data_IF_786844723162
#
_entry.id   IF_786844723162
#
_cell.length_a   1.000
_cell.length_b   1.000
_cell.length_c   1.000
_cell.angle_alpha   90.00
_cell.angle_beta   90.00
_cell.angle_gamma   90.00
#
_symmetry.space_group_name_H-M   'P 1'
#
loop_
_entity.id
_entity.type
_entity.pdbx_description
1 polymer ?
#
# COMPACT_ATOMS: atom_id res chain seq x y z
N UNK A 1 -5.82 5.60 11.30
CA UNK A 1 -5.59 4.13 10.99
C UNK A 1 -6.90 3.37 11.46
N UNK A 2 -7.04 2.45 10.87
CA UNK A 2 -8.35 1.54 10.86
C UNK A 2 -7.84 -0.32 10.57
N UNK A 3 -7.85 -0.55 11.63
CA UNK A 3 -8.07 -2.38 11.88
C UNK A 3 -9.76 -2.95 11.58
N UNK A 4 -9.54 -3.55 9.88
CA UNK A 4 -10.86 -4.06 9.34
C UNK A 4 -10.98 -5.47 9.95
N UNK A 5 -12.12 -6.08 10.98
CA UNK A 5 -12.56 -7.00 11.43
C UNK A 5 -13.38 -8.07 10.14
N UNK A 6 -12.88 -8.59 9.97
CA UNK A 6 -14.20 -9.33 8.68
C UNK A 6 -15.30 -10.06 9.75
N UNK A 7 -16.64 -9.84 9.09
CA UNK A 7 -17.75 -10.77 9.80
C UNK A 7 -17.37 -12.34 9.92
N UNK A 8 -17.53 -12.84 11.39
CA UNK A 8 -17.01 -14.33 11.49
C UNK A 8 -15.31 -14.53 11.28
N UNK A 9 -14.75 -13.56 11.60
CA UNK A 9 -12.83 -13.56 12.11
C UNK A 9 -13.03 -13.44 13.53
N UNK A 10 -12.31 -13.63 13.85
CA UNK A 10 -11.56 -13.77 15.33
C UNK A 10 -11.00 -12.50 15.83
N UNK A 11 -10.28 -11.81 14.75
CA UNK A 11 -9.82 -10.37 14.66
C UNK A 11 -7.89 -10.67 14.77
N UNK A 12 -7.49 -11.86 15.11
CA UNK A 12 -6.36 -12.00 15.52
C UNK A 12 -5.25 -12.19 13.78
N UNK A 13 -4.37 -11.51 13.40
CA UNK A 13 -3.62 -11.58 12.18
C UNK A 13 -2.50 -12.87 12.14
N UNK A 14 -2.60 -13.18 11.32
CA UNK A 14 -1.33 -14.31 11.33
C UNK A 14 0.08 -14.21 11.48
N UNK A 15 0.70 -14.59 12.81
CA UNK A 15 1.63 -14.75 13.06
C UNK A 15 2.21 -16.28 13.75
N UNK A 16 3.31 -16.06 13.93
CA UNK A 16 4.47 -17.08 14.88
C UNK A 16 3.68 -17.63 16.14
N UNK A 17 3.96 -18.61 16.86
CA UNK A 17 3.58 -18.76 18.00
C UNK A 17 3.98 -17.96 19.49
N UNK A 18 5.18 -17.41 19.32
CA UNK A 18 6.29 -16.69 20.23
C UNK A 18 5.38 -15.52 20.02
N UNK A 19 4.26 -14.90 18.59
CA UNK A 19 4.52 -13.29 18.70
C UNK A 19 2.85 -12.91 18.96
N UNK A 20 2.81 -12.40 19.78
CA UNK A 20 1.27 -12.23 20.07
C UNK A 20 0.00 -11.66 18.92
N UNK A 21 -0.96 -11.77 18.25
CA UNK A 21 -1.69 -11.18 17.35
C UNK A 21 -2.82 -10.44 17.67
N UNK A 22 -3.12 -10.51 18.85
CA UNK A 22 -4.18 -10.28 19.57
C UNK A 22 -4.09 -8.70 18.19
N UNK A 23 -6.14 -8.11 18.26
CA UNK A 23 -6.28 -7.01 18.13
C UNK A 23 -5.65 -5.66 18.46
N UNK A 24 -5.62 -5.76 20.14
CA UNK A 24 -4.62 -4.69 20.40
C UNK A 24 -3.24 -4.66 20.20
N UNK A 25 -2.25 -6.13 20.08
CA UNK A 25 -1.09 -5.97 19.68
C UNK A 25 -1.24 -5.56 17.87
N UNK A 26 -2.13 -5.49 16.92
CA UNK A 26 -2.46 -5.30 15.35
C UNK A 26 -2.64 -3.54 15.58
N UNK A 27 -3.47 -2.93 16.71
CA UNK A 27 -3.93 -2.00 16.74
C UNK A 27 -2.10 -1.21 16.81
N UNK A 28 -1.68 -1.63 17.93
CA UNK A 28 -0.70 -0.93 18.22
C UNK A 28 0.44 -0.83 17.85
N UNK A 29 0.94 -2.08 16.79
CA UNK A 29 1.73 -2.10 15.62
C UNK A 29 1.44 -0.96 14.42
N UNK A 30 0.35 -1.26 13.90
CA UNK A 30 -0.64 0.21 13.49
C UNK A 30 -0.17 1.53 13.32
N UNK A 31 -0.39 1.65 14.55
CA UNK A 31 -0.14 3.02 15.21
C UNK A 31 1.22 3.66 15.61
N UNK A 32 1.92 2.59 16.05
CA UNK A 32 3.88 2.68 15.06
C UNK A 32 4.20 2.93 14.00
N UNK A 33 3.43 2.40 13.01
CA UNK A 33 4.02 2.37 11.69
C UNK A 33 3.67 3.85 11.08
N UNK A 34 1.86 4.26 11.43
CA UNK A 34 1.40 4.94 10.82
C UNK A 34 2.29 6.27 11.23
N UNK A 35 2.69 6.69 12.72
CA UNK A 35 3.70 7.57 13.38
C UNK A 35 4.80 7.72 12.77
N UNK A 36 5.63 6.28 12.56
CA UNK A 36 6.69 6.58 11.45
C UNK A 36 6.90 6.90 10.14
N UNK A 37 5.64 6.94 9.61
CA UNK A 37 5.22 7.34 8.13
C UNK A 37 5.42 9.02 8.35
N UNK A 38 4.74 9.40 9.16
CA UNK A 38 4.20 10.96 9.55
C UNK A 38 5.44 10.90 9.92
N UNK A 39 6.29 10.73 10.33
CA UNK A 39 7.17 11.40 10.83
C UNK A 39 8.46 11.46 9.42
N UNK A 40 8.91 10.35 8.86
CA UNK A 40 9.78 9.87 7.35
C UNK A 40 8.65 11.57 6.67
N UNK A 41 7.32 11.62 6.72
CA UNK A 41 6.67 12.69 5.43
C UNK A 41 7.22 14.08 6.01
N UNK A 42 7.51 14.42 7.58
CA UNK A 42 7.69 15.47 7.92
C UNK A 42 8.86 16.32 7.54
N UNK A 43 9.70 14.69 7.52
CA UNK A 43 11.51 15.25 7.42
C UNK A 43 11.63 15.66 5.87
N UNK A 44 10.91 14.90 5.04
CA UNK A 44 11.17 14.78 3.66
C UNK A 44 10.12 16.28 3.08
N UNK A 45 9.38 16.93 3.94
CA UNK A 45 8.95 17.94 3.71
C UNK A 45 9.83 19.32 4.60
N UNK A 46 10.53 18.70 4.78
CA UNK A 46 11.42 19.82 5.83
C UNK A 46 12.63 19.67 4.37
N UNK A 47 13.14 18.82 4.37
CA UNK A 47 14.57 18.59 3.21
C UNK A 47 13.99 19.47 1.87
N UNK A 48 12.67 19.39 1.67
CA UNK A 48 12.50 19.67 0.35
C UNK A 48 11.76 21.11 0.60
N UNK A 49 12.02 22.01 1.59
CA UNK A 49 12.23 23.35 2.12
C UNK A 49 10.57 24.05 2.50
N UNK A 50 9.69 22.56 2.65
CA UNK A 50 7.86 23.13 2.57
C UNK A 50 8.17 23.80 4.09
N UNK A 51 8.76 23.39 4.56
CA UNK A 51 8.73 23.43 6.56
C UNK A 51 8.47 21.98 6.72
N UNK A 52 8.67 21.58 8.56
CA UNK A 52 8.63 20.17 9.37
C UNK A 52 6.65 20.16 9.60
N UNK A 53 6.16 19.75 7.83
CA UNK A 53 4.88 19.69 8.09
C UNK A 53 4.66 17.90 7.67
N UNK A 54 3.46 17.88 7.72
CA UNK A 54 2.93 16.43 8.15
C UNK A 54 1.45 16.32 7.97
N UNK A 55 1.10 15.19 7.58
CA UNK A 55 -0.35 14.91 7.58
C UNK A 55 -0.53 14.57 9.32
N UNK A 56 -2.25 14.92 9.60
CA UNK A 56 -2.29 14.40 11.28
C UNK A 56 -3.08 13.17 11.35
N UNK A 57 -2.75 12.67 12.61
CA UNK A 57 -3.61 11.18 12.95
C UNK A 57 -4.86 11.71 13.36
N UNK A 58 -6.45 10.67 13.25
CA UNK A 58 -7.21 11.55 14.29
C UNK A 58 -7.23 11.15 15.37
N UNK A 59 -6.64 10.58 16.10
CA UNK A 59 -6.14 10.51 17.68
C UNK A 59 -5.50 11.91 18.30
N UNK A 60 -4.98 12.69 17.08
CA UNK A 60 -4.08 13.91 17.66
C UNK A 60 -4.93 15.27 17.60
N UNK A 61 -6.42 15.04 17.07
CA UNK A 61 -7.09 16.06 16.86
C UNK A 61 -8.33 15.70 17.69
N UNK A 62 -8.91 14.38 17.78
CA UNK A 62 -9.49 14.18 18.69
C UNK A 62 -9.19 12.85 20.09
N UNK A 63 -8.17 13.24 21.17
CA UNK A 63 -7.73 12.59 22.12
C UNK A 63 -8.80 11.30 22.74
N UNK A 64 -9.69 11.20 22.22
CA UNK A 64 -10.65 10.27 23.08
C UNK A 64 -10.64 9.32 22.15
N UNK A 65 -10.95 9.68 20.43
CA UNK A 65 -10.36 8.38 19.33
C UNK A 65 -9.36 7.71 19.42
N UNK A 66 -9.35 6.21 19.57
CA UNK A 66 -7.92 5.51 19.48
C UNK A 66 -7.15 5.89 18.56
N UNK A 67 -5.73 5.30 18.91
CA UNK A 67 -4.40 5.49 18.04
C UNK A 67 -5.03 5.04 16.36
N UNK A 68 -5.70 3.78 16.90
CA UNK A 68 -6.10 2.81 15.50
C UNK A 68 -7.46 2.37 15.92
N UNK A 69 -8.43 2.73 14.83
CA UNK A 69 -10.13 2.05 14.95
C UNK A 69 -9.71 0.72 14.73
N UNK A 70 -10.71 0.37 15.09
CA UNK A 70 -10.81 -1.14 15.10
C UNK A 70 -12.33 -1.05 14.63
N UNK A 71 -12.90 -1.67 13.21
CA UNK A 71 -13.83 -1.31 12.30
C UNK A 71 -14.30 -2.97 11.89
N UNK A 72 -15.44 -2.97 12.55
CA UNK A 72 -16.07 -4.90 12.27
C UNK A 72 -16.72 -4.20 11.01
N UNK A 73 -16.33 -5.24 9.86
CA UNK A 73 -17.43 -5.73 8.30
C UNK A 73 -18.46 -6.30 8.33
N UNK A 74 -19.35 -6.17 7.67
CA UNK A 74 -20.25 -6.65 7.12
C UNK A 74 -19.66 -8.19 6.29
N UNK A 75 -18.59 -7.96 5.88
CA UNK A 75 -18.02 -8.74 4.80
C UNK A 75 -17.77 -10.23 5.46
N UNK A 76 -18.35 -11.53 5.46
CA UNK A 76 -17.82 -12.45 5.58
C UNK A 76 -16.41 -12.60 5.30
N UNK A 77 -15.73 -13.69 6.02
CA UNK A 77 -14.57 -13.94 6.05
C UNK A 77 -14.09 -14.75 5.05
N UNK A 78 -14.90 -16.00 4.68
CA UNK A 78 -14.77 -16.86 3.52
C UNK A 78 -15.06 -16.07 2.30
N UNK A 79 -15.77 -15.35 2.20
CA UNK A 79 -15.73 -13.68 1.10
C UNK A 79 -14.51 -13.28 1.20
N UNK A 80 -14.17 -12.92 1.75
CA UNK A 80 -13.04 -11.85 1.76
C UNK A 80 -11.69 -12.70 1.09
N UNK A 81 -11.65 -13.58 1.50
CA UNK A 81 -10.07 -14.75 1.32
C UNK A 81 -10.26 -14.79 -0.66
N UNK A 82 -11.27 -15.00 -0.89
CA UNK A 82 -11.51 -14.80 -2.17
C UNK A 82 -11.71 -13.80 -3.03
N UNK A 83 -11.60 -12.87 -2.95
CA UNK A 83 -11.48 -11.61 -3.56
C UNK A 83 -10.45 -11.38 -3.49
N UNK A 84 -10.26 -10.64 -5.05
CA UNK A 84 -9.23 -9.68 -5.63
C UNK A 84 -8.71 -8.49 -4.60
N UNK A 85 -7.25 -7.97 -4.78
CA UNK A 85 -7.23 -7.12 -3.78
C UNK A 85 -8.28 -5.76 -4.29
N UNK A 86 -8.72 -5.20 -5.71
CA UNK A 86 -9.22 -4.57 -5.99
C UNK A 86 -10.73 -4.38 -5.96
N UNK A 87 -11.09 -5.95 -5.53
CA UNK A 87 -12.51 -5.79 -5.05
C UNK A 87 -12.75 -6.02 -3.63
N UNK A 88 -11.99 -5.82 -3.35
CA UNK A 88 -11.37 -5.76 -1.50
C UNK A 88 -11.82 -4.11 -1.03
N UNK A 89 -10.96 -3.50 -2.00
CA UNK A 89 -10.40 -1.89 -2.04
C UNK A 89 -11.89 -1.26 -2.09
N UNK A 90 -12.32 -1.58 -2.97
CA UNK A 90 -13.99 -1.16 -3.38
C UNK A 90 -15.09 -1.29 -2.48
N UNK A 91 -14.92 -2.80 -1.72
CA UNK A 91 -15.77 -2.83 -0.94
C UNK A 91 -15.53 -2.14 0.76
N UNK A 92 -14.50 -2.50 1.25
CA UNK A 92 -13.84 -1.54 2.54
C UNK A 92 -14.05 -0.37 1.77
N UNK A 93 -13.72 0.42 0.57
CA UNK A 93 -13.91 1.52 0.71
C UNK A 93 -15.34 2.08 0.33
N UNK A 94 -16.27 1.39 -0.03
CA UNK A 94 -17.80 1.95 0.12
C UNK A 94 -18.27 1.19 1.92
N UNK A 95 -17.49 0.25 2.58
CA UNK A 95 -18.66 0.22 3.66
C UNK A 95 -17.90 1.55 4.64
N UNK A 96 -16.70 2.02 4.58
CA UNK A 96 -15.89 2.91 5.53
C UNK A 96 -16.50 4.10 5.14
N UNK A 97 -17.13 4.42 3.42
CA UNK A 97 -17.56 5.74 3.96
C UNK A 97 -19.38 5.69 3.86
N UNK A 98 -20.20 4.64 3.97
CA UNK A 98 -21.37 4.02 4.24
C UNK A 98 -21.62 4.50 6.16
N UNK A 99 -20.18 4.08 6.79
CA UNK A 99 -20.29 4.19 8.28
C UNK A 99 -20.44 5.37 9.04
N UNK A 100 -20.11 5.42 10.02
CA UNK A 100 -20.29 6.46 10.91
C UNK A 100 -19.15 7.39 11.15
N UNK A 101 -17.68 6.56 10.64
CA UNK A 101 -16.56 6.61 10.42
C UNK A 101 -16.21 7.54 8.97
N UNK A 102 -17.17 7.29 8.11
CA UNK A 102 -17.10 8.26 6.66
C UNK A 102 -16.89 9.56 6.72
N UNK A 103 -15.93 10.22 5.77
CA UNK A 103 -15.80 11.46 5.47
C UNK A 103 -15.07 11.98 4.64
N UNK A 104 -15.90 12.95 3.63
CA UNK A 104 -14.60 13.21 2.33
C UNK A 104 -13.72 14.29 3.11
N UNK A 105 -13.63 14.30 4.37
CA UNK A 105 -12.34 15.28 4.83
C UNK A 105 -11.15 14.61 5.34
N UNK A 106 -11.31 12.63 5.09
CA UNK A 106 -10.55 12.29 5.76
C UNK A 106 -9.91 11.04 4.40
N UNK A 107 -9.03 10.79 4.87
CA UNK A 107 -8.12 9.86 4.37
C UNK A 107 -8.13 8.25 5.23
N UNK A 108 -8.08 7.26 4.81
CA UNK A 108 -8.13 5.66 5.83
C UNK A 108 -6.82 5.21 5.12
N UNK A 109 -6.01 5.21 6.19
CA UNK A 109 -5.00 4.01 5.98
C UNK A 109 -5.55 2.47 7.02
N UNK A 110 -6.08 1.73 6.31
CA UNK A 110 -6.79 0.38 6.88
C UNK A 110 -6.18 -0.81 6.45
N UNK A 111 -6.26 -1.72 7.75
CA UNK A 111 -5.50 -3.16 7.38
C UNK A 111 -6.61 -3.78 7.71
N UNK A 112 -6.39 -5.22 6.51
CA UNK A 112 -7.16 -6.64 7.17
C UNK A 112 -6.92 -7.64 7.53
N UNK A 113 -7.22 -7.24 8.75
CA UNK A 113 -7.53 -9.01 10.00
C UNK A 113 -6.93 -10.32 9.39
N UNK A 114 -7.75 -10.60 8.38
CA UNK A 114 -7.97 -11.79 8.01
C UNK A 114 -6.97 -12.18 7.22
N UNK A 115 -6.27 -11.36 6.24
CA UNK A 115 -5.07 -11.51 5.59
C UNK A 115 -4.51 -13.10 6.11
N UNK A 116 -4.20 -13.91 4.80
CA UNK A 116 -3.58 -15.69 5.59
C UNK A 116 -2.43 -15.87 4.25
N UNK A 117 -1.32 -16.12 4.40
CA UNK A 117 -0.95 -17.03 3.76
C UNK A 117 -0.68 -18.17 3.94
N UNK A 118 -1.12 -18.98 3.10
CA UNK A 118 -1.44 -20.84 2.68
C UNK A 118 -0.18 -21.61 2.68
N UNK A 119 1.23 -20.47 3.03
CA UNK A 119 2.16 -21.83 3.43
C UNK A 119 2.59 -22.36 1.86
N UNK A 120 3.76 -22.96 1.86
CA UNK A 120 3.99 -24.12 0.59
C UNK A 120 5.15 -24.41 0.91
N UNK A 121 5.20 -25.97 0.67
CA UNK A 121 6.59 -26.81 0.67
C UNK A 121 6.99 -27.02 -0.47
N UNK A 122 7.64 -25.85 -1.23
CA UNK A 122 8.12 -25.58 -2.50
C UNK A 122 9.81 -24.97 -1.94
N UNK A 123 10.59 -25.54 -2.20
CA UNK A 123 12.28 -25.48 -1.73
C UNK A 123 12.68 -24.37 -2.50
N UNK A 124 12.10 -23.31 -3.35
CA UNK A 124 12.93 -22.51 -4.35
C UNK A 124 12.66 -21.26 -4.13
N UNK A 125 13.26 -20.57 -4.61
CA UNK A 125 12.95 -18.64 -4.61
C UNK A 125 11.71 -18.69 -5.43
N UNK A 126 10.54 -17.88 -5.15
CA UNK A 126 9.07 -17.49 -5.61
C UNK A 126 9.35 -15.83 -5.84
N UNK A 127 8.77 -15.82 -7.26
CA UNK A 127 8.91 -14.28 -7.53
C UNK A 127 7.68 -14.19 -6.43
N UNK A 128 7.53 -12.44 -6.55
CA UNK A 128 6.55 -11.77 -5.91
C UNK A 128 4.72 -11.99 -6.20
N UNK A 129 4.79 -12.13 -7.79
CA UNK A 129 3.40 -12.46 -7.94
C UNK A 129 2.70 -14.13 -7.46
N UNK A 130 4.08 -15.21 -7.37
CA UNK A 130 3.81 -16.28 -6.82
C UNK A 130 3.71 -16.21 -5.38
N UNK A 131 4.05 -15.66 -4.75
CA UNK A 131 3.89 -14.81 -3.36
C UNK A 131 2.50 -14.68 -2.95
N UNK A 132 2.27 -13.17 -4.37
CA UNK A 132 0.89 -12.58 -3.43
C UNK A 132 -0.25 -13.85 -3.79
N UNK A 133 0.05 -14.72 -4.62
CA UNK A 133 -0.87 -15.92 -5.01
C UNK A 133 -1.52 -16.17 -4.13
N UNK A 134 -0.21 -16.85 -3.22
CA UNK A 134 -0.65 -17.82 -2.25
C UNK A 134 -1.15 -16.81 -0.78
N UNK A 135 -1.23 -15.48 -1.07
CA UNK A 135 -1.64 -14.90 0.33
C UNK A 135 -3.56 -14.74 -0.23
N UNK A 136 -4.12 -15.07 1.47
CA UNK A 136 -5.94 -14.74 0.87
C UNK A 136 -5.95 -13.24 1.61
N UNK A 137 -7.03 -12.41 1.38
CA UNK A 137 -7.86 -12.00 1.79
C UNK A 137 -6.87 -9.93 1.99
N UNK A 138 -5.69 -10.47 0.91
CA UNK A 138 -4.48 -9.64 0.72
C UNK A 138 -4.95 -8.38 -0.09
N UNK A 139 -4.40 -7.29 0.17
CA UNK A 139 -4.51 -6.28 -0.49
C UNK A 139 -3.15 -5.26 -0.27
N UNK A 140 -2.51 -4.62 -1.08
CA UNK A 140 -1.77 -3.09 -1.51
C UNK A 140 -2.22 -2.75 -2.31
N UNK A 141 -3.17 -1.50 -2.13
CA UNK A 141 -4.14 -0.96 -3.05
C UNK A 141 -3.93 0.79 -1.93
N UNK A 142 -3.64 1.59 -2.98
CA UNK A 142 -3.76 2.87 -2.52
C UNK A 142 -4.69 4.11 -3.77
N UNK A 143 -5.00 5.39 -3.22
CA UNK A 143 -6.32 5.67 -3.90
C UNK A 143 -6.80 6.60 -3.90
N UNK A 144 -7.46 7.84 -4.24
CA UNK A 144 -8.78 8.37 -3.79
C UNK A 144 -8.68 8.64 -2.12
N UNK A 145 -9.66 8.03 -1.24
CA UNK A 145 -9.74 7.94 0.44
C UNK A 145 -9.31 7.06 0.98
N UNK A 146 -8.68 5.89 0.26
CA UNK A 146 -8.47 4.67 1.16
C UNK A 146 -7.03 4.33 0.13
N UNK A 147 -5.91 3.82 1.11
CA UNK A 147 -4.68 3.06 0.98
C UNK A 147 -5.46 1.25 2.36
N UNK A 148 -5.54 0.28 1.70
CA UNK A 148 -5.76 -0.47 2.15
C UNK A 148 -4.64 -1.91 2.30
N UNK A 149 -4.57 -2.38 2.85
CA UNK A 149 -3.27 -3.46 3.01
C UNK A 149 -3.83 -4.68 3.85
N UNK A 150 -2.72 -5.63 3.44
CA UNK A 150 -3.25 -7.12 4.29
C UNK A 150 -1.82 -7.19 5.15
N UNK A 151 -2.51 -7.93 6.18
CA UNK A 151 -1.38 -8.30 7.74
C UNK A 151 -0.73 -9.37 7.38
N UNK A 152 -0.20 -9.94 6.36
CA UNK A 152 0.67 -11.08 6.57
C UNK A 152 1.78 -11.34 6.84
N UNK A 153 2.17 -10.02 7.23
CA UNK A 153 3.80 -9.47 8.09
C UNK A 153 3.80 -8.70 8.69
N UNK A 154 2.28 -8.13 9.32
CA UNK A 154 2.49 -7.19 10.48
C UNK A 154 3.10 -7.79 12.05
N UNK A 155 3.34 -9.21 11.77
CA UNK A 155 4.11 -9.78 12.90
C UNK A 155 5.87 -9.40 13.26
N UNK A 156 5.86 -8.65 12.37
CA UNK A 156 7.74 -8.40 11.90
C UNK A 156 7.19 -6.85 12.40
N UNK A 157 6.49 -6.00 12.54
CA UNK A 157 6.15 -4.51 13.17
C UNK A 157 6.46 -4.58 14.10
N UNK A 158 7.27 -3.30 15.01
CA UNK A 158 7.13 -2.95 16.42
C UNK A 158 6.12 -3.36 16.83
N UNK A 159 5.83 -3.02 18.47
CA UNK A 159 4.80 -2.71 19.08
C UNK A 159 5.00 -1.21 20.34
N UNK A 160 6.38 -1.31 20.44
CA UNK A 160 6.42 -0.30 20.80
C UNK A 160 7.93 0.67 20.05
N UNK A 161 7.63 1.76 20.83
CA UNK A 161 9.17 2.88 19.75
C UNK A 161 10.95 2.14 20.19
N UNK A 162 10.67 1.15 21.48
CA UNK A 162 11.86 0.72 21.68
C UNK A 162 12.64 -0.45 21.28
N UNK A 163 11.61 -0.74 20.44
CA UNK A 163 11.51 -2.02 19.18
C UNK A 163 11.71 -1.84 17.71
N UNK A 164 11.69 -0.55 17.70
CA UNK A 164 11.41 0.00 16.29
C UNK A 164 13.32 -0.34 15.29
N UNK A 165 13.83 -0.40 15.85
CA UNK A 165 15.44 -0.61 15.65
C UNK A 165 16.14 -2.34 15.74
N UNK A 166 15.90 -2.98 17.29
CA UNK A 166 15.62 -3.99 16.76
C UNK A 166 14.63 -4.44 15.86
N UNK A 167 14.07 -4.40 15.47
CA UNK A 167 12.89 -4.58 14.37
C UNK A 167 13.58 -4.54 12.98
N UNK A 168 13.91 -3.30 12.86
CA UNK A 168 14.64 -3.54 11.47
C UNK A 168 15.49 -3.79 11.51
N UNK A 169 17.05 -4.27 12.66
CA UNK A 169 17.68 -4.99 12.68
C UNK A 169 18.06 -6.70 12.85
N UNK A 170 16.41 -7.38 12.55
CA UNK A 170 15.83 -8.30 12.78
C UNK A 170 16.74 -9.40 11.70
N UNK A 171 17.76 -9.85 11.26
CA UNK A 171 18.07 -10.78 10.59
C UNK A 171 17.81 -12.08 10.77
N UNK A 172 17.22 -12.98 11.47
CA UNK A 172 16.42 -14.05 11.71
C UNK A 172 15.43 -13.98 9.78
N UNK A 173 15.82 -15.51 8.98
CA UNK A 173 14.99 -16.14 8.20
C UNK A 173 13.68 -15.97 8.50
N UNK A 174 12.64 -15.54 7.23
CA UNK A 174 11.51 -15.80 7.64
C UNK A 174 10.89 -17.66 7.07
N UNK A 175 10.33 -17.55 7.96
CA UNK A 175 9.93 -19.30 7.63
C UNK A 175 8.72 -19.47 6.64
N UNK A 176 9.19 -19.39 4.66
CA UNK A 176 8.73 -18.99 3.83
C UNK A 176 7.55 -19.97 3.52
N UNK A 177 8.03 -21.43 4.37
CA UNK A 177 6.62 -22.65 4.09
C UNK A 177 5.83 -21.96 5.13
N UNK A 178 6.00 -21.44 5.55
CA UNK A 178 4.13 -20.86 6.63
C UNK A 178 4.02 -19.41 6.96
N UNK A 179 4.66 -18.13 6.42
CA UNK A 179 4.40 -17.07 6.42
C UNK A 179 5.03 -16.14 4.74
N UNK A 180 4.20 -15.30 4.57
CA UNK A 180 5.01 -14.66 3.30
C UNK A 180 6.20 -13.54 3.46
N UNK A 181 7.16 -13.88 2.93
CA UNK A 181 7.88 -13.17 2.56
C UNK A 181 7.72 -12.09 2.06
N UNK A 182 7.67 -10.74 2.32
CA UNK A 182 7.63 -9.55 1.49
C UNK A 182 8.72 -8.66 1.73
N UNK A 183 9.89 -9.37 1.92
CA UNK A 183 11.24 -8.54 2.51
C UNK A 183 11.68 -8.07 1.48
N UNK A 184 11.41 -7.65 -0.47
CA UNK A 184 12.22 -7.39 -1.23
C UNK A 184 13.27 -8.28 -1.41
N UNK A 185 13.41 -9.72 -1.00
CA UNK A 185 14.19 -11.06 -1.42
C UNK A 185 15.33 -10.60 -0.85
N UNK A 186 15.73 -9.86 0.79
CA UNK A 186 16.22 -10.44 2.11
C UNK A 186 15.96 -11.18 2.52
N UNK A 187 14.93 -11.74 2.36
CA UNK A 187 14.34 -13.14 3.02
C UNK A 187 14.63 -12.95 4.57
N UNK A 188 14.94 -11.71 5.22
CA UNK A 188 14.77 -11.81 6.61
C UNK A 188 13.26 -10.37 7.56
N UNK A 189 13.40 -10.96 8.76
CA UNK A 189 12.00 -10.34 9.23
C UNK A 189 12.32 -9.19 8.97
N UNK A 190 13.27 -8.37 9.38
CA UNK A 190 13.80 -7.00 9.67
C UNK A 190 13.38 -6.40 7.87
N UNK A 191 13.79 -7.28 6.97
CA UNK A 191 13.33 -7.03 5.44
C UNK A 191 11.95 -6.76 5.13
N UNK A 192 11.40 -7.96 6.07
CA UNK A 192 9.93 -7.95 5.64
C UNK A 192 9.23 -6.09 6.39
N UNK A 193 9.80 -6.23 7.74
CA UNK A 193 9.33 -4.65 8.05
C UNK A 193 9.54 -3.75 7.43
N UNK A 194 10.37 -3.23 7.06
CA UNK A 194 11.23 -2.11 5.99
C UNK A 194 10.40 -2.16 4.53
N UNK A 195 10.26 -3.63 3.97
CA UNK A 195 9.52 -3.66 2.68
C UNK A 195 7.99 -3.30 2.58
N UNK A 196 7.47 -4.02 3.84
CA UNK A 196 5.60 -3.45 4.44
C UNK A 196 5.57 -2.19 4.78
N UNK A 197 6.44 -2.12 5.53
CA UNK A 197 6.00 -0.27 5.62
C UNK A 197 6.47 0.77 5.05
N UNK A 198 7.18 0.23 4.38
CA UNK A 198 7.44 1.71 2.75
C UNK A 198 6.12 1.18 1.99
N UNK A 199 5.97 0.23 1.63
CA UNK A 199 4.72 0.05 0.81
C UNK A 199 3.49 0.65 1.47
N UNK A 200 3.17 0.37 2.51
CA UNK A 200 2.33 1.19 3.60
C UNK A 200 2.12 2.53 3.03
N UNK A 201 3.53 3.09 3.38
CA UNK A 201 3.58 4.59 2.92
C UNK A 201 3.20 5.05 1.13
N UNK A 202 4.17 4.27 0.22
CA UNK A 202 3.46 3.87 -1.11
C UNK A 202 2.04 4.39 -1.53
N UNK A 203 1.04 3.48 -0.81
CA UNK A 203 -0.24 3.73 -1.32
C UNK A 203 -0.93 4.54 -0.42
N UNK A 204 -0.50 4.82 0.92
CA UNK A 204 -0.77 6.22 1.80
C UNK A 204 -0.75 7.10 0.53
N UNK A 205 0.49 7.57 -0.06
CA UNK A 205 0.87 8.30 -1.17
C UNK A 205 0.08 8.49 -2.00
N UNK A 206 -0.76 7.83 -2.50
CA UNK A 206 -1.42 7.75 -3.60
C UNK A 206 -3.20 7.99 -2.79
N UNK A 207 -2.86 8.51 -1.72
CA UNK A 207 -4.50 9.03 -1.44
C UNK A 207 -3.65 10.20 -1.08
N UNK A 208 -2.24 10.95 -1.58
CA UNK A 208 -2.65 12.13 -1.42
C UNK A 208 -2.15 12.64 -2.90
N UNK A 209 -2.57 11.85 -3.91
CA UNK A 209 -2.71 12.15 -5.14
C UNK A 209 -0.88 12.18 -5.82
N UNK A 210 -0.18 11.52 -4.97
CA UNK A 210 1.21 10.84 -5.46
C UNK A 210 1.00 10.37 -6.78
N UNK A 211 1.74 10.51 -7.99
CA UNK A 211 1.46 9.30 -8.46
C UNK A 211 2.89 8.62 -8.84
N UNK A 212 3.70 7.70 -9.22
CA UNK A 212 4.79 6.12 -9.50
C UNK A 212 5.51 7.47 -10.04
N UNK A 213 6.71 7.46 -9.17
CA UNK A 213 8.32 7.85 -9.52
C UNK A 213 8.99 6.89 -9.94
N UNK A 214 9.98 7.44 -10.99
CA UNK A 214 11.19 6.17 -10.99
C UNK A 214 12.34 6.14 -9.86
N UNK A 215 12.28 6.97 -9.00
CA UNK A 215 12.78 6.64 -7.49
C UNK A 215 12.09 6.85 -6.29
N UNK A 216 12.47 6.95 -5.23
CA UNK A 216 11.98 7.24 -4.12
C UNK A 216 10.87 6.52 -4.01
N UNK A 217 9.92 6.66 -2.23
CA UNK A 217 8.87 6.28 -2.17
C UNK A 217 7.91 5.42 -3.13
N UNK A 218 7.74 6.71 -3.69
CA UNK A 218 6.65 6.68 -4.90
C UNK A 218 7.08 5.80 -6.21
N UNK A 219 8.58 5.06 -6.49
CA UNK A 219 9.18 3.96 -6.75
C UNK A 219 9.48 3.25 -6.43
N UNK A 220 10.62 2.31 -6.51
CA UNK A 220 10.73 1.17 -5.94
C UNK A 220 11.81 1.07 -4.18
N UNK A 221 12.29 2.50 -4.38
CA UNK A 221 12.99 2.77 -3.06
C UNK A 221 12.10 2.47 -1.81
N UNK A 222 10.99 2.47 -1.87
CA UNK A 222 9.80 2.05 -1.00
C UNK A 222 10.62 0.36 -0.01
N UNK A 223 11.31 -0.27 -0.89
CA UNK A 223 11.78 -1.53 -0.04
C UNK A 223 12.60 -1.44 0.98
N UNK A 224 13.48 0.18 1.15
CA UNK A 224 14.58 0.15 1.88
C UNK A 224 14.32 1.21 2.90
N UNK A 225 13.10 1.22 3.13
CA UNK A 225 12.23 2.54 4.31
C UNK A 225 13.42 2.27 5.47
N UNK A 226 13.76 1.05 5.95
CA UNK A 226 14.88 1.36 7.09
C UNK A 226 16.26 2.13 7.35
N UNK A 227 16.41 2.47 5.64
CA UNK A 227 17.71 3.18 5.90
C UNK A 227 17.47 4.61 6.34
N UNK A 228 16.16 4.88 6.13
CA UNK A 228 15.88 6.31 6.74
C UNK A 228 16.34 6.52 8.86
N UNK A 229 16.25 4.94 9.29
CA UNK A 229 16.08 5.09 11.16
C UNK A 229 17.25 4.41 11.33
N UNK A 230 17.67 3.40 10.44
CA UNK A 230 19.29 2.99 10.49
C UNK A 230 20.56 3.93 10.39
N UNK A 231 21.29 3.92 10.89
CA UNK A 231 22.90 4.89 10.68
C UNK A 231 23.71 3.62 10.33
N UNK A 232 24.27 3.93 9.64
CA UNK A 232 25.67 3.17 9.09
C UNK A 232 25.65 2.62 7.72
N UNK A 233 27.39 2.21 7.39
CA UNK A 233 27.36 1.48 6.07
C UNK A 233 27.41 0.38 5.78
N UNK A 234 26.07 -0.95 6.50
CA UNK A 234 26.45 -1.83 6.44
C UNK A 234 24.88 -2.32 5.09
N UNK A 235 26.22 -3.09 3.99
CA UNK A 235 26.01 -3.82 2.90
C UNK A 235 24.93 -3.33 2.25
N UNK A 236 25.54 -2.23 1.40
CA UNK A 236 25.23 -2.20 -0.14
C UNK A 236 26.03 -3.15 -0.93
N UNK A 237 26.78 -3.92 -0.34
CA UNK A 237 27.80 -5.05 -0.89
C UNK A 237 27.81 -6.68 -0.56
N UNK A 238 26.57 -6.95 0.22
CA UNK A 238 26.32 -8.37 0.22
C UNK A 238 25.34 -9.11 -0.17
N UNK A 239 23.94 -8.17 -0.70
CA UNK A 239 23.01 -8.83 -1.36
C UNK A 239 23.58 -8.22 -2.53
N UNK A 240 23.84 -9.28 -3.65
CA UNK A 240 24.05 -8.64 -5.30
C UNK A 240 22.85 -8.05 -5.46
N UNK A 241 22.98 -6.37 -5.57
CA UNK A 241 21.73 -5.92 -5.91
C UNK A 241 21.91 -6.27 -7.51
N UNK A 242 21.67 -7.62 -7.60
CA UNK A 242 22.08 -7.89 -9.49
C UNK A 242 20.89 -7.66 -10.24
N UNK A 243 19.95 -7.05 -9.32
CA UNK A 243 18.30 -6.47 -10.65
C UNK A 243 17.92 -5.38 -10.36
N UNK A 244 18.56 -4.30 -10.69
CA UNK A 244 18.17 -3.06 -10.38
C UNK A 244 18.95 -2.26 -10.89
N UNK A 245 20.66 -2.71 -10.91
CA UNK A 245 21.68 -1.41 -10.59
C UNK A 245 22.17 -1.06 -12.06
N UNK A 246 21.16 -0.90 -13.54
CA UNK A 246 21.90 -0.99 -15.03
C UNK A 246 23.39 0.50 -15.29
N UNK A 247 23.82 0.70 -14.11
CA UNK A 247 24.39 1.66 -14.34
C UNK A 247 25.77 2.00 -13.54
N UNK A 248 26.33 0.78 -13.14
CA UNK A 248 27.25 1.33 -11.51
C UNK A 248 27.48 2.04 -11.22
N UNK A 249 26.93 3.21 -10.54
CA UNK A 249 26.39 4.25 -10.32
C UNK A 249 26.51 4.09 -8.69
N UNK A 250 27.47 4.80 -7.77
CA UNK A 250 27.63 4.56 -6.20
C UNK A 250 25.56 4.81 -5.96
N UNK A 251 25.43 3.83 -5.22
CA UNK A 251 24.29 3.85 -4.38
C UNK A 251 24.28 5.01 -3.61
N UNK A 252 23.14 6.20 -3.99
CA UNK A 252 23.19 7.04 -3.80
C UNK A 252 22.11 7.18 -1.75
N UNK A 253 22.76 7.02 -0.83
CA UNK A 253 22.51 7.48 0.66
C UNK A 253 21.55 8.67 0.51
N UNK A 254 20.51 7.37 1.37
CA UNK A 254 19.01 8.70 1.93
C UNK A 254 18.84 9.69 0.96
N UNK A 255 18.19 9.72 0.06
CA UNK A 255 17.02 10.37 -0.71
C UNK A 255 16.09 9.63 -1.29
N UNK A 256 15.16 9.73 -0.71
CA UNK A 256 13.69 10.21 -1.12
C UNK A 256 13.28 11.41 -1.49
N UNK A 257 12.96 11.47 -3.39
CA UNK A 257 13.03 12.75 -3.79
C UNK A 257 11.79 12.83 -4.32
N UNK A 258 10.95 13.86 -3.63
CA UNK A 258 9.98 14.22 -4.17
C UNK A 258 9.76 14.72 -5.68
N UNK A 259 9.97 14.53 -7.00
CA UNK A 259 9.76 15.13 -8.40
C UNK A 259 8.59 16.06 -8.72
N UNK A 260 8.76 17.02 -9.15
CA UNK A 260 7.93 18.05 -9.06
C UNK A 260 5.98 17.63 -9.88
N UNK A 261 5.61 18.24 -9.51
CA UNK A 261 4.10 18.33 -9.82
C UNK A 261 4.28 18.00 -11.20
N UNK A 262 3.48 16.75 -12.10
CA UNK A 262 3.38 17.14 -13.87
C UNK A 262 2.31 18.63 -14.09
N UNK A 263 2.86 19.08 -14.65
CA UNK A 263 1.75 20.10 -14.80
C UNK A 263 0.87 19.65 -15.93
N UNK A 264 0.13 19.09 -15.89
CA UNK A 264 -0.59 18.30 -17.34
C UNK A 264 -1.80 19.40 -18.20
N UNK A 265 -1.47 20.15 -19.00
CA UNK A 265 -2.02 21.11 -19.65
C UNK A 265 -3.15 20.16 -20.66
N UNK A 266 -3.74 20.17 -19.99
CA UNK A 266 -5.52 19.36 -21.27
C UNK A 266 -5.65 20.73 -21.61
N UNK A 267 -6.04 20.11 -22.81
CA UNK A 267 -6.13 21.19 -24.10
C UNK A 267 -7.82 20.70 -24.31
N UNK A 268 -8.38 21.32 -23.50
CA UNK A 268 -9.89 21.09 -23.80
C UNK A 268 -10.73 21.81 -24.83
N UNK A 269 -10.39 20.74 -25.86
CA UNK A 269 -11.32 20.71 -27.32
C UNK A 269 -12.79 21.72 -26.57
N UNK A 270 -13.20 22.51 -27.64
CA UNK A 270 -14.41 23.38 -27.50
C UNK A 270 -15.90 22.25 -27.49
N UNK A 271 -16.47 22.36 -26.61
CA UNK A 271 -17.52 21.83 -26.86
C UNK A 271 -18.11 21.59 -28.01
N UNK A 272 -18.74 20.47 -29.15
CA UNK A 272 -19.45 20.61 -30.03
C UNK A 272 -20.26 21.34 -29.93
N UNK A 273 -20.85 22.03 -30.51
CA UNK A 273 -22.04 22.90 -30.58
C UNK A 273 -22.99 21.83 -30.31
N UNK A 274 -24.38 22.23 -29.34
CA UNK A 274 -25.39 21.30 -29.09
C UNK A 274 -26.38 21.49 -30.32
N UNK A 275 -26.39 21.16 -31.35
CA UNK A 275 -26.94 21.25 -32.73
C UNK A 275 -28.66 20.71 -32.04
N UNK A 276 -29.54 22.17 -31.47
CA UNK A 276 -31.03 22.08 -31.17
C UNK A 276 -32.08 20.87 -32.04
N UNK A 277 -33.40 20.93 -32.21
CA UNK A 277 -34.46 19.93 -32.87
C UNK A 277 -33.83 20.07 -33.99
N UNK A 278 -34.23 19.04 -35.38
CA UNK A 278 -34.83 18.37 -36.36
C UNK A 278 -34.99 19.86 -37.41
N UNK A 279 -34.34 19.48 -38.50
CA UNK A 279 -35.32 20.11 -39.47
C UNK A 279 -34.46 19.27 -40.88
N UNK A 280 -35.67 18.45 -41.83
CA UNK A 280 -35.50 17.65 -42.38
C UNK A 280 -34.24 17.68 -43.92
N UNK A 281 -34.18 16.59 -44.66
CA UNK A 281 -33.74 16.21 -45.62
C UNK A 281 -32.11 16.25 -45.53
N UNK A 282 -31.42 15.28 -46.55
CA UNK A 282 -32.00 14.45 -47.35
C UNK A 282 -30.71 13.33 -47.68
N UNK A 283 -30.82 12.09 -48.35
CA UNK A 283 -30.66 10.87 -48.10
C UNK A 283 -29.17 11.08 -48.91
N UNK A 284 -27.82 10.04 -48.48
CA UNK A 284 -26.96 9.66 -49.12
C UNK A 284 -26.00 9.17 -48.27
N UNK A 285 -25.94 7.48 -48.86
CA UNK A 285 -25.14 6.30 -48.26
C UNK A 285 -23.85 6.67 -47.68
N UNK A 286 -23.63 5.93 -46.21
CA UNK A 286 -22.68 4.83 -46.96
C UNK A 286 -22.90 3.88 -45.72
N UNK A 287 -23.24 2.67 -46.17
CA UNK A 287 -23.45 1.49 -45.25
C UNK A 287 -21.36 1.37 -45.32
N UNK A 288 -21.53 0.01 -44.37
CA UNK A 288 -20.63 -0.24 -43.64
C UNK A 288 -18.99 0.27 -42.67
N UNK A 289 -19.72 0.04 -41.53
CA UNK A 289 -18.37 -0.42 -40.65
C UNK A 289 -18.80 -1.47 -39.26
N UNK A 290 -18.25 -2.25 -38.98
CA UNK A 290 -18.76 -3.61 -38.10
C UNK A 290 -19.00 -3.14 -36.63
N UNK A 291 -19.20 -4.29 -36.33
CA UNK A 291 -19.32 -4.39 -34.49
C UNK A 291 -18.03 -4.46 -34.05
N UNK A 292 -17.55 -3.49 -33.56
CA UNK A 292 -16.38 -3.80 -32.37
C UNK A 292 -16.11 -2.66 -31.88
N UNK A 293 -15.91 -2.45 -30.54
CA UNK A 293 -15.77 -1.21 -30.00
C UNK A 293 -17.00 -0.85 -29.16
N UNK A 294 -17.14 -1.18 -28.28
CA UNK A 294 -17.75 -1.04 -26.66
C UNK A 294 -16.83 -1.61 -25.23
N UNK A 295 -15.49 -0.83 -25.34
CA UNK A 295 -14.65 -0.51 -24.35
C UNK A 295 -14.84 0.01 -22.96
N UNK A 296 -15.54 -0.04 -22.17
CA UNK A 296 -15.89 0.94 -21.27
C UNK A 296 -14.68 1.11 -20.42
N UNK A 297 -13.98 2.38 -20.31
CA UNK A 297 -13.12 3.01 -19.41
C UNK A 297 -13.50 2.45 -17.94
N UNK A 298 -12.53 1.97 -17.25
CA UNK A 298 -12.52 2.06 -16.10
C UNK A 298 -11.57 3.03 -15.25
N UNK A 299 -10.80 3.62 -14.39
CA UNK A 299 -10.06 4.23 -13.51
C UNK A 299 -8.71 3.06 -13.43
N UNK A 300 -7.98 4.09 -14.06
CA UNK A 300 -5.98 3.32 -13.95
C UNK A 300 -6.00 3.39 -12.76
N UNK A 301 -6.55 1.90 -12.32
CA UNK A 301 -5.78 0.85 -10.79
C UNK A 301 -4.92 0.20 -11.49
N UNK A 302 -2.96 0.96 -11.10
CA UNK A 302 -2.48 -0.54 -11.78
C UNK A 302 -1.60 -0.43 -10.48
N UNK A 303 -1.92 -2.10 -10.37
CA UNK A 303 -1.33 -2.73 -9.49
C UNK A 303 0.08 -3.31 -9.41
N UNK A 304 0.85 -2.88 -8.10
CA UNK A 304 2.37 -3.07 -7.91
C UNK A 304 2.49 -4.80 -9.01
N UNK A 305 3.85 -4.56 -9.88
CA UNK A 305 3.80 -5.43 -10.83
C UNK A 305 5.54 -5.33 -10.99
N UNK A 306 5.92 -6.84 -10.42
CA UNK A 306 7.20 -6.77 -9.93
C UNK A 306 7.75 -7.35 -11.29
N UNK A 307 9.01 -6.70 -12.04
CA UNK A 307 9.59 -7.50 -12.97
C UNK A 307 10.00 -9.57 -12.39
N UNK A 308 10.49 -10.48 -12.91
CA UNK A 308 10.48 -11.86 -12.59
C UNK A 308 12.20 -11.78 -12.57
#
# INVERSE_FOLDING_TARGET
PVYIICQGHDGCFQSPPEVDNSIESACSRISIGAKLIQSVTAEKLYESGFGRKTFQLEHEVNQKSPECIVFRSNLNVNKARKMRQSELWTYFGRELMLSDLGSNERKYLAFISCTRFKGTDIDKSMTHDEIVSLAEAHAALGGGGLALFGTACLYTWPTTVAEIIPSFEDVRPVNTRRFMDDSGYRCTLGGCYATTLGSVFHELGHTFDLGHTKDGIMGRGFDNLDRVFLVGDKRSSLVKDNMNNYNGKPVQHSTVSLQRNINVTMNVAEPLRVLGPRSKTTLGNFASMAKSDIIRRSPNVTPITRPS
#
